data_IF_297010325217
#
_entry.id   IF_297010325217
#
_cell.length_a   1.000
_cell.length_b   1.000
_cell.length_c   1.000
_cell.angle_alpha   90.00
_cell.angle_beta   90.00
_cell.angle_gamma   90.00
#
_symmetry.space_group_name_H-M   'P 1'
#
loop_
_entity.id
_entity.type
_entity.pdbx_description
1 polymer ?
#
# COMPACT_ATOMS: atom_id res chain seq x y z
N UNK A 1 84.07 -52.41 14.95
CA UNK A 1 82.89 -53.11 14.29
C UNK A 1 82.07 -51.34 13.90
N UNK A 2 82.17 -50.93 12.58
CA UNK A 2 82.83 -52.01 10.98
C UNK A 2 81.74 -52.94 10.58
N UNK A 3 81.63 -52.56 9.43
CA UNK A 3 82.20 -51.58 8.22
C UNK A 3 81.01 -52.18 7.03
N UNK A 4 80.91 -51.30 6.02
CA UNK A 4 80.69 -49.85 5.65
C UNK A 4 80.30 -49.39 4.40
N UNK A 5 79.89 -48.22 3.50
CA UNK A 5 79.41 -48.47 2.14
C UNK A 5 78.41 -48.54 1.45
N UNK A 6 77.98 -48.16 0.46
CA UNK A 6 78.05 -46.71 -0.32
C UNK A 6 77.39 -46.16 -1.21
N UNK A 7 77.61 -45.19 -1.50
CA UNK A 7 77.05 -44.81 -2.95
C UNK A 7 76.37 -45.13 -4.07
N UNK A 8 74.85 -45.41 -5.07
CA UNK A 8 75.02 -45.07 -6.12
C UNK A 8 74.44 -44.26 -6.41
N UNK A 9 74.36 -43.30 -7.35
CA UNK A 9 73.24 -42.63 -8.24
C UNK A 9 73.55 -43.29 -9.46
N UNK A 10 72.11 -43.10 -9.67
CA UNK A 10 71.66 -43.45 -11.47
C UNK A 10 70.45 -42.93 -11.71
N UNK A 11 70.70 -42.01 -13.12
CA UNK A 11 69.78 -41.09 -13.61
C UNK A 11 68.56 -42.43 -14.94
N UNK A 12 67.64 -42.28 -14.82
CA UNK A 12 66.83 -43.01 -15.55
C UNK A 12 65.61 -42.02 -16.08
N UNK A 13 65.28 -41.25 -16.78
CA UNK A 13 63.72 -41.04 -17.24
C UNK A 13 62.67 -42.03 -17.73
N UNK A 14 61.57 -41.54 -17.54
CA UNK A 14 60.51 -42.23 -18.06
C UNK A 14 59.56 -41.39 -18.08
N UNK A 15 58.88 -41.11 -19.58
CA UNK A 15 57.50 -40.54 -20.04
C UNK A 15 56.65 -40.00 -19.10
N UNK A 16 56.30 -38.97 -19.05
CA UNK A 16 55.40 -38.53 -18.19
C UNK A 16 53.89 -38.41 -19.16
N UNK A 17 53.01 -39.48 -19.35
CA UNK A 17 51.77 -39.46 -20.58
C UNK A 17 50.72 -38.81 -19.48
N UNK A 18 50.73 -37.08 -19.66
CA UNK A 18 49.20 -36.15 -19.66
C UNK A 18 48.10 -37.13 -20.24
N UNK A 19 46.94 -37.94 -19.52
CA UNK A 19 45.72 -38.08 -19.72
C UNK A 19 44.98 -36.83 -19.75
N UNK A 20 45.45 -35.85 -20.82
CA UNK A 20 43.99 -34.79 -20.57
C UNK A 20 42.45 -36.01 -20.62
N UNK A 21 41.61 -36.06 -19.65
CA UNK A 21 40.46 -36.08 -19.39
C UNK A 21 40.07 -35.23 -19.95
N UNK A 22 39.29 -34.62 -20.99
CA UNK A 22 38.37 -33.85 -20.99
C UNK A 22 37.41 -33.25 -20.83
N UNK A 23 37.14 -33.14 -19.38
CA UNK A 23 35.68 -31.96 -19.11
C UNK A 23 35.19 -31.20 -20.17
N UNK A 24 34.72 -31.32 -21.19
CA UNK A 24 34.38 -30.26 -21.56
C UNK A 24 33.22 -30.08 -20.64
N UNK A 25 33.69 -28.83 -20.05
CA UNK A 25 32.04 -27.91 -19.94
C UNK A 25 30.92 -27.28 -21.12
N UNK A 26 30.32 -28.30 -20.96
CA UNK A 26 29.01 -27.77 -21.75
C UNK A 26 28.20 -26.24 -20.91
N UNK A 27 29.05 -25.53 -21.46
CA UNK A 27 28.42 -23.97 -21.40
C UNK A 27 26.87 -24.39 -22.15
N UNK A 28 25.58 -24.20 -21.32
CA UNK A 28 24.45 -24.55 -22.05
C UNK A 28 24.67 -22.73 -22.51
N UNK A 29 24.68 -22.22 -23.67
CA UNK A 29 24.73 -21.33 -24.82
C UNK A 29 22.45 -21.12 -24.38
N UNK A 30 23.02 -20.16 -23.31
CA UNK A 30 22.03 -18.79 -22.75
C UNK A 30 21.59 -18.07 -23.95
N UNK A 31 20.25 -18.60 -24.61
CA UNK A 31 20.29 -18.06 -25.70
C UNK A 31 20.30 -15.95 -25.46
N UNK A 32 20.44 -15.44 -26.65
CA UNK A 32 19.84 -13.88 -26.50
C UNK A 32 18.86 -13.87 -25.56
N UNK A 33 19.12 -12.22 -24.40
CA UNK A 33 17.89 -12.71 -22.98
C UNK A 33 16.55 -12.55 -24.07
N UNK A 34 16.07 -13.04 -24.00
CA UNK A 34 14.15 -12.87 -24.31
C UNK A 34 13.89 -11.82 -23.71
N UNK A 35 13.49 -10.62 -24.30
CA UNK A 35 13.01 -9.50 -23.49
C UNK A 35 11.80 -9.64 -22.98
N UNK A 36 10.86 -8.68 -22.04
CA UNK A 36 10.08 -8.97 -21.68
C UNK A 36 8.98 -9.96 -22.17
N UNK A 37 8.49 -10.61 -21.49
CA UNK A 37 7.59 -11.35 -21.85
C UNK A 37 6.22 -11.17 -21.69
N UNK A 38 5.19 -11.37 -21.90
CA UNK A 38 3.47 -11.52 -21.33
C UNK A 38 3.62 -13.01 -21.11
N UNK A 39 2.73 -13.09 -20.33
CA UNK A 39 2.47 -14.32 -19.85
C UNK A 39 0.74 -14.22 -19.28
N UNK A 40 0.02 -14.76 -19.63
CA UNK A 40 -1.45 -14.77 -20.44
C UNK A 40 -1.98 -15.96 -19.73
N UNK A 41 -3.37 -15.41 -18.53
CA UNK A 41 -3.86 -16.56 -17.68
C UNK A 41 -5.02 -16.18 -17.77
N UNK A 42 -5.83 -17.17 -18.33
CA UNK A 42 -7.18 -17.50 -18.75
C UNK A 42 -7.81 -18.79 -18.11
N UNK A 43 -8.83 -18.91 -17.27
CA UNK A 43 -9.73 -20.17 -17.06
C UNK A 43 -10.51 -20.25 -18.09
N UNK A 44 -10.27 -20.68 -18.97
CA UNK A 44 -11.04 -21.32 -20.56
C UNK A 44 -9.83 -21.79 -21.33
N UNK A 45 -8.35 -21.91 -21.11
CA UNK A 45 -7.98 -22.40 -21.63
C UNK A 45 -7.41 -21.58 -22.86
N UNK A 46 -7.66 -20.53 -22.94
CA UNK A 46 -7.16 -19.50 -24.16
C UNK A 46 -5.49 -18.80 -23.77
N UNK A 47 -5.13 -18.86 -22.39
CA UNK A 47 -4.21 -18.31 -22.01
C UNK A 47 -3.02 -19.74 -21.90
N UNK A 48 -1.54 -18.76 -21.76
CA UNK A 48 -0.24 -19.64 -21.55
C UNK A 48 -0.74 -20.53 -20.19
N UNK A 49 -1.70 -19.98 -18.71
CA UNK A 49 -1.61 -20.39 -17.87
C UNK A 49 -3.10 -20.54 -17.23
N UNK A 50 -3.64 -22.03 -16.68
CA UNK A 50 -5.04 -21.37 -15.93
C UNK A 50 -4.73 -20.70 -13.96
N UNK A 51 -3.74 -20.78 -13.63
CA UNK A 51 -3.62 -21.16 -12.91
C UNK A 51 -2.87 -19.48 -12.76
N UNK A 52 -2.87 -18.63 -11.79
CA UNK A 52 -2.19 -17.02 -11.39
C UNK A 52 -0.55 -17.63 -10.37
N UNK A 53 -0.97 -18.51 -9.59
CA UNK A 53 0.10 -19.17 -9.16
C UNK A 53 1.52 -19.45 -10.04
N UNK A 54 1.36 -20.87 -11.09
CA UNK A 54 1.83 -20.81 -12.01
C UNK A 54 2.71 -20.20 -13.41
N UNK A 55 1.71 -18.90 -13.38
CA UNK A 55 2.15 -18.13 -14.55
C UNK A 55 2.87 -16.80 -13.41
N UNK A 56 2.60 -16.85 -11.93
CA UNK A 56 3.57 -15.85 -11.44
C UNK A 56 5.09 -16.71 -11.34
N UNK A 57 4.92 -18.25 -11.18
CA UNK A 57 6.41 -19.21 -10.71
C UNK A 57 7.10 -18.91 -12.26
N UNK A 58 6.29 -19.38 -13.31
CA UNK A 58 7.08 -18.94 -14.42
C UNK A 58 7.51 -17.62 -15.34
N UNK A 59 6.91 -16.27 -14.61
CA UNK A 59 6.97 -15.26 -14.82
C UNK A 59 9.14 -15.12 -14.04
N UNK A 60 9.52 -14.33 -15.16
CA UNK A 60 11.25 -13.51 -15.08
C UNK A 60 10.92 -12.41 -14.95
N UNK A 61 12.45 -11.97 -14.37
CA UNK A 61 12.59 -10.34 -14.71
C UNK A 61 12.30 -9.92 -15.60
N UNK A 62 11.85 -8.56 -15.52
CA UNK A 62 10.61 -7.60 -16.95
C UNK A 62 9.49 -8.27 -17.29
N UNK A 63 9.34 -9.51 -17.18
CA UNK A 63 7.89 -9.79 -17.48
C UNK A 63 6.55 -9.62 -17.19
N UNK A 64 5.61 -9.70 -17.39
CA UNK A 64 4.15 -9.16 -16.73
C UNK A 64 3.26 -10.47 -17.15
N UNK A 65 2.57 -10.76 -15.92
CA UNK A 65 1.67 -11.82 -15.83
C UNK A 65 0.41 -11.01 -15.69
N UNK A 66 -0.26 -10.74 -17.38
CA UNK A 66 -2.02 -10.44 -17.69
C UNK A 66 -3.34 -11.61 -17.52
N UNK A 67 -3.96 -11.09 -16.47
CA UNK A 67 -5.14 -12.12 -16.41
C UNK A 67 -5.98 -11.62 -16.64
N UNK A 68 -6.82 -12.49 -17.67
CA UNK A 68 -8.08 -12.67 -18.41
C UNK A 68 -8.92 -12.48 -17.44
N UNK A 69 -10.43 -11.58 -18.13
CA UNK A 69 -11.60 -11.70 -17.34
C UNK A 69 -11.84 -13.28 -16.74
N UNK A 70 -12.27 -13.04 -15.03
CA UNK A 70 -12.72 -14.35 -14.68
C UNK A 70 -12.42 -14.09 -13.03
N UNK A 71 -13.60 -15.25 -12.29
CA UNK A 71 -13.21 -14.93 -11.11
C UNK A 71 -12.21 -16.39 -10.18
N UNK A 72 -11.22 -15.78 -9.82
CA UNK A 72 -10.40 -16.88 -9.43
C UNK A 72 -10.13 -17.34 -8.59
N UNK A 73 -10.71 -18.47 -7.86
CA UNK A 73 -11.06 -19.13 -6.47
C UNK A 73 -8.85 -19.65 -5.86
N UNK A 74 -7.93 -18.86 -6.17
CA UNK A 74 -7.13 -19.19 -5.63
C UNK A 74 -6.04 -17.95 -5.04
N UNK A 75 -5.60 -18.57 -4.15
CA UNK A 75 -3.90 -17.43 -3.59
C UNK A 75 -3.01 -17.50 -4.25
N UNK A 76 -2.42 -15.93 -4.62
CA UNK A 76 -1.24 -16.17 -5.36
C UNK A 76 -0.04 -15.38 -4.02
N UNK A 77 1.23 -16.04 -4.29
CA UNK A 77 2.19 -15.62 -3.50
C UNK A 77 3.25 -14.72 -4.98
N UNK A 78 3.72 -13.66 -4.88
CA UNK A 78 4.73 -13.21 -5.93
C UNK A 78 5.96 -12.97 -4.57
N UNK A 79 7.19 -13.77 -4.41
CA UNK A 79 8.06 -13.98 -3.19
C UNK A 79 9.44 -13.77 -4.45
N UNK A 80 10.60 -13.90 -3.67
CA UNK A 80 11.58 -14.01 -4.43
C UNK A 80 11.86 -13.86 -5.91
N UNK A 81 10.79 -12.70 -6.17
CA UNK A 81 10.62 -12.03 -7.98
C UNK A 81 11.50 -10.87 -7.44
N UNK A 82 12.10 -9.85 -8.95
CA UNK A 82 12.17 -8.77 -9.20
C UNK A 82 11.72 -7.92 -10.50
N UNK A 83 11.22 -6.73 -10.61
CA UNK A 83 10.92 -6.23 -11.64
C UNK A 83 9.77 -7.09 -12.81
N UNK A 84 8.72 -7.50 -11.98
CA UNK A 84 7.11 -8.54 -12.70
C UNK A 84 5.85 -7.30 -12.37
N UNK A 85 4.82 -7.15 -13.46
CA UNK A 85 3.94 -6.85 -13.34
C UNK A 85 3.34 -7.67 -13.37
N UNK A 86 2.08 -8.01 -12.56
CA UNK A 86 0.39 -8.61 -12.51
C UNK A 86 -0.58 -7.39 -12.32
N UNK A 87 -0.85 -7.88 -13.75
CA UNK A 87 -1.92 -7.07 -14.46
C UNK A 87 -3.15 -7.63 -14.93
N UNK A 88 -4.20 -7.48 -14.27
CA UNK A 88 -5.74 -7.97 -14.41
C UNK A 88 -6.38 -7.12 -15.91
N UNK A 89 -7.13 -7.47 -16.41
CA UNK A 89 -7.97 -6.82 -17.39
C UNK A 89 -8.82 -6.05 -17.40
N UNK A 90 -9.16 -5.62 -15.68
CA UNK A 90 -9.89 -4.42 -15.26
C UNK A 90 -10.51 -4.44 -14.00
N UNK A 91 -10.93 -3.88 -13.15
CA UNK A 91 -11.35 -4.09 -11.84
C UNK A 91 -12.47 -4.87 -11.83
N UNK A 92 -13.17 -4.47 -12.38
CA UNK A 92 -14.96 -5.06 -13.04
C UNK A 92 -14.96 -6.38 -13.22
N UNK A 93 -13.56 -7.15 -13.61
CA UNK A 93 -13.45 -8.22 -15.09
C UNK A 93 -12.35 -8.53 -14.29
N UNK A 94 -11.86 -8.57 -13.45
CA UNK A 94 -10.94 -9.51 -12.65
C UNK A 94 -10.94 -9.75 -11.17
N UNK A 95 -11.61 -10.82 -10.63
CA UNK A 95 -11.69 -10.71 -8.95
C UNK A 95 -10.40 -12.13 -8.79
N UNK A 96 -10.01 -11.89 -7.65
CA UNK A 96 -8.63 -12.89 -6.90
C UNK A 96 -9.93 -13.08 -5.93
N UNK A 97 -10.17 -14.31 -5.23
CA UNK A 97 -11.43 -14.66 -3.80
C UNK A 97 -10.82 -15.11 -3.23
N UNK A 98 -9.33 -15.37 -3.08
CA UNK A 98 -8.36 -16.08 -2.13
C UNK A 98 -9.27 -17.75 -2.35
N UNK A 99 -8.75 -18.34 -0.79
CA UNK A 99 -9.38 -19.31 -0.72
C UNK A 99 -9.27 -19.53 0.97
N UNK A 100 -10.67 -20.36 1.77
CA UNK A 100 -10.63 -20.44 3.30
C UNK A 100 -9.91 -21.48 3.53
N UNK A 101 -8.59 -21.42 3.17
CA UNK A 101 -6.99 -22.21 3.21
C UNK A 101 -6.52 -21.44 4.33
N UNK A 102 -5.68 -20.30 3.53
CA UNK A 102 -4.56 -19.27 3.53
C UNK A 102 -5.25 -18.07 3.66
N UNK A 103 -4.82 -17.16 5.02
CA UNK A 103 -4.86 -15.87 5.12
C UNK A 103 -4.41 -15.17 4.09
N UNK A 104 -5.21 -14.22 3.55
CA UNK A 104 -4.55 -13.96 2.20
C UNK A 104 -4.50 -13.82 1.07
N UNK A 105 -5.77 -13.60 0.16
CA UNK A 105 -5.89 -13.78 -1.33
C UNK A 105 -4.84 -13.60 -1.97
N UNK A 106 -3.97 -12.52 -1.59
CA UNK A 106 -2.66 -11.54 -2.84
C UNK A 106 -1.23 -11.73 -1.57
N UNK A 107 -0.30 -11.81 -1.95
CA UNK A 107 0.41 -11.81 -0.86
C UNK A 107 2.08 -11.51 -1.62
N UNK A 108 3.01 -9.95 -1.25
CA UNK A 108 4.01 -9.62 -1.87
C UNK A 108 5.14 -10.05 -0.82
N UNK A 109 6.01 -10.47 -1.02
CA UNK A 109 7.28 -11.18 -0.69
C UNK A 109 6.53 -12.18 0.52
N UNK A 110 7.79 -12.87 0.90
CA UNK A 110 7.35 -14.02 1.83
C UNK A 110 8.59 -14.32 2.74
N UNK A 111 8.35 -14.21 4.36
CA UNK A 111 9.66 -14.15 5.39
C UNK A 111 10.56 -15.30 4.70
N UNK A 112 12.23 -15.58 4.77
CA UNK A 112 12.70 -14.11 5.33
C UNK A 112 12.90 -13.75 3.89
N UNK A 113 12.17 -14.16 2.40
CA UNK A 113 12.43 -13.66 0.99
C UNK A 113 11.40 -12.36 1.09
N UNK A 114 11.94 -11.41 0.15
CA UNK A 114 11.31 -10.37 -0.15
C UNK A 114 11.09 -10.57 -1.45
N UNK A 115 9.92 -9.45 -2.16
CA UNK A 115 9.95 -9.09 -3.79
C UNK A 115 10.45 -7.75 -3.95
N UNK A 116 10.77 -7.39 -5.07
CA UNK A 116 11.27 -6.05 -5.75
C UNK A 116 10.66 -5.26 -6.93
N UNK A 117 10.67 -4.37 -6.42
CA UNK A 117 10.16 -3.63 -8.11
C UNK A 117 8.82 -4.40 -8.41
N UNK A 118 7.36 -4.59 -7.68
CA UNK A 118 6.58 -5.64 -7.80
C UNK A 118 5.33 -4.27 -8.47
N UNK A 119 4.69 -4.52 -9.56
CA UNK A 119 3.65 -3.75 -10.07
C UNK A 119 2.57 -4.43 -10.13
N UNK A 120 1.41 -3.64 -9.12
CA UNK A 120 -0.05 -4.92 -9.35
C UNK A 120 -0.61 -4.34 -9.65
N UNK A 121 -1.87 -4.00 -10.94
CA UNK A 121 -2.89 -3.70 -11.12
C UNK A 121 -4.04 -3.73 -11.40
N UNK A 122 -5.52 -2.83 -12.06
CA UNK A 122 -6.47 -3.18 -12.68
C UNK A 122 -6.73 -5.02 -12.01
N UNK A 123 -7.11 -4.78 -10.90
CA UNK A 123 -8.38 -6.13 -10.69
C UNK A 123 -8.58 -5.67 -9.41
N UNK A 124 -9.47 -6.69 -8.93
CA UNK A 124 -10.45 -6.58 -7.39
C UNK A 124 -9.71 -7.96 -6.58
N UNK A 125 -9.77 -8.10 -5.45
CA UNK A 125 -8.56 -8.68 -4.03
C UNK A 125 -9.73 -8.95 -3.76
N UNK A 126 -10.39 -10.12 -3.61
CA UNK A 126 -11.40 -10.52 -2.11
C UNK A 126 -10.92 -11.02 -1.41
N UNK A 127 -10.83 -11.11 -0.13
CA UNK A 127 -11.09 -11.78 1.22
C UNK A 127 -12.43 -11.42 2.04
N UNK A 128 -13.01 -12.58 2.52
CA UNK A 128 -14.44 -12.39 3.13
C UNK A 128 -13.86 -11.43 4.22
N UNK A 129 -13.64 -10.18 4.32
CA UNK A 129 -13.75 -9.76 5.71
C UNK A 129 -12.28 -9.71 6.15
N UNK A 130 -11.65 -10.47 5.85
CA UNK A 130 -10.15 -10.68 6.63
C UNK A 130 -9.40 -9.91 6.17
N UNK A 131 -7.61 -10.76 6.04
CA UNK A 131 -6.72 -9.85 5.48
C UNK A 131 -6.48 -10.52 4.22
N UNK A 132 -6.98 -9.31 3.08
CA UNK A 132 -6.91 -9.66 1.83
C UNK A 132 -5.25 -9.71 1.40
N UNK A 133 -4.76 -8.44 1.37
CA UNK A 133 -3.71 -8.24 0.94
C UNK A 133 -2.35 -8.27 1.88
N UNK A 134 -0.94 -8.95 1.55
CA UNK A 134 0.06 -8.96 2.82
C UNK A 134 1.19 -8.26 1.72
N UNK A 135 1.88 -7.33 2.22
CA UNK A 135 3.05 -6.92 1.73
C UNK A 135 4.60 -7.00 3.21
N UNK A 136 5.00 -7.97 2.89
CA UNK A 136 6.50 -8.65 3.14
C UNK A 136 7.87 -8.50 3.16
N UNK A 137 8.64 -7.73 4.02
CA UNK A 137 9.69 -7.56 3.63
C UNK A 137 10.56 -7.27 1.75
N UNK A 138 9.61 -6.70 1.27
CA UNK A 138 9.56 -6.15 -0.27
C UNK A 138 10.31 -4.44 -0.45
N UNK A 139 10.38 -4.29 -1.32
CA UNK A 139 10.89 -3.12 -1.49
C UNK A 139 10.53 -2.70 -3.40
N UNK A 140 9.96 -1.00 -3.02
CA UNK A 140 9.21 -0.45 -4.60
C UNK A 140 8.02 -1.23 -5.08
N UNK A 141 6.97 -1.51 -3.76
CA UNK A 141 5.82 -2.42 -5.06
C UNK A 141 4.50 -1.34 -4.79
N UNK A 142 3.91 -1.38 -6.26
CA UNK A 142 2.86 -0.82 -6.74
C UNK A 142 2.00 -0.78 -6.33
N UNK A 143 0.85 -0.83 -6.10
CA UNK A 143 -0.45 -0.87 -6.33
C UNK A 143 -1.32 -0.08 -6.68
N UNK A 144 -1.75 0.12 -8.08
CA UNK A 144 -2.40 0.81 -8.46
C UNK A 144 -3.83 0.58 -9.43
N UNK A 145 -5.34 1.44 -9.01
CA UNK A 145 -6.15 1.13 -9.44
C UNK A 145 -6.75 -0.38 -8.99
N UNK A 146 -6.45 -0.67 -7.68
CA UNK A 146 -6.70 -1.77 -7.41
C UNK A 146 -7.80 -2.12 -6.42
N UNK A 147 -8.73 -2.74 -6.61
CA UNK A 147 -10.28 -2.78 -5.16
C UNK A 147 -9.72 -4.00 -4.29
N UNK A 148 -9.34 -3.52 -3.04
CA UNK A 148 -9.32 -4.70 -1.82
C UNK A 148 -10.17 -4.28 -1.10
N UNK A 149 -11.44 -5.91 -1.04
CA UNK A 149 -12.40 -6.22 -0.27
C UNK A 149 -11.30 -6.69 0.91
N UNK A 150 -11.31 -6.14 2.02
CA UNK A 150 -10.61 -6.83 3.21
C UNK A 150 -9.41 -5.73 3.59
N UNK A 151 -8.57 -6.12 4.63
CA UNK A 151 -7.29 -5.54 4.96
C UNK A 151 -6.12 -5.37 4.04
N UNK A 152 -5.60 -4.62 3.44
CA UNK A 152 -4.30 -4.64 3.60
C UNK A 152 -2.90 -4.60 4.57
N UNK A 153 -2.18 -5.19 4.67
CA UNK A 153 -0.97 -5.55 6.06
C UNK A 153 -0.06 -5.22 5.24
N UNK A 154 0.87 -4.45 5.65
CA UNK A 154 2.24 -4.48 5.12
C UNK A 154 3.39 -4.57 6.86
N UNK A 155 4.23 -5.37 6.50
CA UNK A 155 5.26 -5.68 7.56
C UNK A 155 6.56 -5.42 6.71
N UNK A 156 7.39 -4.26 7.10
CA UNK A 156 8.92 -4.39 6.92
C UNK A 156 9.18 -4.34 5.52
N UNK A 157 8.57 -3.09 5.02
CA UNK A 157 8.36 -2.63 3.55
C UNK A 157 9.36 -1.47 3.02
N UNK A 158 9.90 -1.51 2.26
CA UNK A 158 10.06 -0.17 1.89
C UNK A 158 9.42 0.35 0.72
N UNK A 159 9.21 1.83 0.60
CA UNK A 159 9.30 2.64 -1.10
C UNK A 159 7.51 1.90 -1.68
N UNK A 160 6.93 1.78 -0.87
CA UNK A 160 5.51 1.14 -1.45
C UNK A 160 4.52 2.37 -1.86
N UNK A 161 4.24 2.30 -3.01
CA UNK A 161 3.33 3.03 -3.49
C UNK A 161 1.49 2.77 -3.63
N UNK A 162 0.54 3.59 -3.31
CA UNK A 162 -0.81 2.33 -3.18
C UNK A 162 -1.56 3.98 -4.30
N UNK A 163 -1.85 3.96 -5.30
CA UNK A 163 -2.61 4.79 -6.03
C UNK A 163 -3.88 4.70 -6.91
N UNK A 164 -5.05 5.64 -6.48
CA UNK A 164 -5.94 5.25 -7.41
C UNK A 164 -6.88 3.59 -6.36
N UNK A 165 -6.64 3.48 -5.75
CA UNK A 165 -7.32 2.00 -4.95
C UNK A 165 -8.26 2.34 -4.45
N UNK A 166 -9.66 1.47 -4.14
CA UNK A 166 -10.55 1.29 -3.17
C UNK A 166 -10.26 0.23 -1.98
N UNK A 167 -9.92 0.98 -0.40
CA UNK A 167 -10.07 -0.42 0.33
C UNK A 167 -10.65 -0.47 1.46
N UNK A 168 -11.26 -1.48 1.58
CA UNK A 168 -12.81 -1.27 2.70
C UNK A 168 -13.11 -2.89 2.75
N UNK A 169 -14.16 -2.45 3.74
CA UNK A 169 -14.68 -3.78 3.93
C UNK A 169 -14.19 -4.89 4.87
N UNK A 170 -13.04 -4.47 5.83
CA UNK A 170 -12.52 -4.91 6.80
C UNK A 170 -12.93 -4.73 8.19
N UNK A 171 -13.24 -6.03 8.49
CA UNK A 171 -13.72 -6.29 10.01
C UNK A 171 -12.68 -5.41 11.37
N UNK A 172 -11.63 -4.88 10.75
CA UNK A 172 -10.71 -4.25 11.56
C UNK A 172 -9.68 -2.79 11.26
N UNK A 173 -8.80 -3.65 10.47
CA UNK A 173 -8.41 -1.79 9.46
C UNK A 173 -8.40 -1.84 7.93
N UNK A 174 -8.34 -0.96 7.13
CA UNK A 174 -8.30 -0.64 5.45
C UNK A 174 -6.78 -1.26 5.44
N UNK A 175 -6.16 0.13 5.56
CA UNK A 175 -4.29 -0.20 5.71
C UNK A 175 -3.70 -0.66 7.44
N UNK A 176 -2.76 -1.41 7.06
CA UNK A 176 -2.21 -1.60 8.60
C UNK A 176 -0.20 -1.77 7.57
N UNK A 177 0.21 -0.46 8.30
CA UNK A 177 1.73 -0.63 8.12
C UNK A 177 2.82 -0.75 9.72
N UNK A 178 3.03 -1.58 9.35
CA UNK A 178 4.41 -2.00 10.57
C UNK A 178 5.94 -2.01 10.45
N UNK A 179 6.42 -1.01 10.63
CA UNK A 179 7.98 -0.81 10.19
C UNK A 179 8.13 -0.69 9.39
N UNK A 180 6.71 0.03 8.77
CA UNK A 180 7.10 0.39 6.42
C UNK A 180 7.09 1.62 6.54
N UNK A 181 7.79 1.72 5.50
CA UNK A 181 7.67 2.99 4.23
C UNK A 181 6.71 2.65 3.11
N UNK A 182 5.95 3.84 2.82
CA UNK A 182 4.69 3.70 2.01
C UNK A 182 4.11 5.02 2.23
N UNK A 183 3.46 5.36 0.59
CA UNK A 183 3.11 6.83 0.04
C UNK A 183 1.63 6.01 -0.32
N UNK A 184 -0.08 6.52 0.56
CA UNK A 184 -1.01 6.31 -0.15
C UNK A 184 -1.84 7.44 -1.09
N UNK A 185 -1.38 7.62 -2.24
CA UNK A 185 -2.01 8.37 -2.98
C UNK A 185 -3.14 8.42 -3.87
N UNK A 186 -4.17 9.65 -3.60
CA UNK A 186 -5.54 8.99 -4.17
C UNK A 186 -6.63 8.31 -3.96
N UNK A 187 -6.56 7.39 -3.22
CA UNK A 187 -7.43 6.17 -2.77
C UNK A 187 -9.02 6.72 -2.15
N UNK A 188 -10.07 5.72 -1.67
CA UNK A 188 -10.77 5.70 -1.35
C UNK A 188 -10.92 4.48 -0.23
N UNK A 189 -10.95 4.63 0.80
CA UNK A 189 -10.35 4.29 1.89
C UNK A 189 -12.04 4.06 2.95
N UNK A 190 -12.62 3.08 2.83
CA UNK A 190 -14.16 2.92 3.14
C UNK A 190 -14.45 1.46 4.54
N UNK A 191 -15.13 2.45 5.06
CA UNK A 191 -16.22 0.69 5.45
C UNK A 191 -15.38 -0.41 6.37
N UNK A 192 -14.93 0.33 7.66
CA UNK A 192 -13.80 -0.35 8.57
C UNK A 192 -13.88 0.01 9.65
N UNK A 193 -13.15 -0.85 10.55
CA UNK A 193 -13.13 -0.40 12.13
C UNK A 193 -12.46 0.76 12.64
N UNK A 194 -10.93 1.22 11.44
CA UNK A 194 -9.71 1.48 11.90
C UNK A 194 -9.56 1.91 9.99
N UNK A 195 -9.67 3.85 9.73
CA UNK A 195 -9.27 3.35 8.51
C UNK A 195 -7.47 3.37 7.73
N UNK A 196 -6.76 3.55 8.43
CA UNK A 196 -5.21 3.89 8.36
C UNK A 196 -4.65 3.35 9.45
N UNK A 197 -3.87 2.64 9.95
CA UNK A 197 -2.88 2.52 10.95
C UNK A 197 -1.74 2.10 10.64
N UNK A 198 -0.99 3.17 11.26
CA UNK A 198 0.84 3.75 10.95
C UNK A 198 1.11 3.41 12.69
N UNK A 199 2.19 1.97 12.56
CA UNK A 199 2.99 1.44 13.58
C UNK A 199 4.40 1.03 13.18
N UNK A 200 4.42 1.25 14.91
CA UNK A 200 6.09 0.46 15.33
C UNK A 200 6.44 1.72 14.61
N UNK A 201 8.17 1.82 13.75
CA UNK A 201 8.82 2.90 13.35
C UNK A 201 8.30 3.14 11.63
N UNK A 202 7.45 2.85 11.30
CA UNK A 202 6.96 3.40 9.92
C UNK A 202 7.04 4.97 9.87
N UNK A 203 7.22 4.66 8.78
CA UNK A 203 6.88 6.26 7.82
C UNK A 203 6.38 6.19 6.74
N UNK A 204 4.34 6.52 6.60
CA UNK A 204 3.66 6.84 6.02
C UNK A 204 3.39 8.81 5.35
N UNK A 205 3.24 8.47 4.03
CA UNK A 205 2.17 9.42 3.55
C UNK A 205 1.05 9.06 3.09
N UNK A 206 0.10 10.38 3.56
CA UNK A 206 -1.39 10.32 3.12
C UNK A 206 -1.54 11.11 2.44
N UNK A 207 -1.81 11.15 1.02
CA UNK A 207 -1.94 12.64 -0.14
C UNK A 207 -2.69 11.99 -0.82
N UNK A 208 -4.11 13.13 -0.66
CA UNK A 208 -5.59 13.22 -1.69
C UNK A 208 -6.36 11.81 -1.35
N UNK A 209 -6.66 11.60 -0.33
CA UNK A 209 -7.26 9.66 0.28
C UNK A 209 -8.59 10.94 0.75
N UNK A 210 -9.94 10.11 0.21
CA UNK A 210 -11.04 10.28 0.91
C UNK A 210 -10.92 9.04 2.28
N UNK A 211 -10.81 9.04 3.10
CA UNK A 211 -10.97 8.16 4.33
C UNK A 211 -12.76 8.02 4.96
N UNK A 212 -13.17 7.19 4.84
CA UNK A 212 -14.48 7.45 5.61
C UNK A 212 -15.59 6.15 6.03
N UNK A 213 -16.38 6.49 6.66
CA UNK A 213 -17.44 5.58 7.86
C UNK A 213 -16.62 4.45 8.53
N UNK A 214 -15.02 5.01 9.13
CA UNK A 214 -15.03 3.76 9.86
C UNK A 214 -15.13 4.14 11.67
N UNK A 215 -15.62 2.84 12.12
CA UNK A 215 -16.32 2.72 13.46
C UNK A 215 -15.38 3.76 14.61
N UNK A 216 -13.71 3.78 14.31
CA UNK A 216 -13.11 4.40 15.10
C UNK A 216 -12.13 5.46 13.88
N UNK A 217 -11.30 5.78 14.41
CA UNK A 217 -10.51 6.89 13.56
C UNK A 217 -9.89 6.28 12.20
N UNK A 218 -10.48 7.22 11.72
CA UNK A 218 -10.02 7.20 10.12
C UNK A 218 -8.25 6.86 9.48
N UNK A 219 -7.33 7.51 10.37
CA UNK A 219 -6.13 7.45 10.92
C UNK A 219 -5.42 7.37 12.00
N UNK A 220 -5.00 6.37 12.37
CA UNK A 220 -3.91 6.59 14.00
C UNK A 220 -2.71 6.49 13.38
N UNK A 221 -1.70 7.31 14.10
CA UNK A 221 -0.12 7.26 14.25
C UNK A 221 0.28 6.49 15.97
N UNK A 222 1.21 5.55 15.68
CA UNK A 222 1.63 5.05 17.17
C UNK A 222 2.74 4.35 17.07
N UNK A 223 3.32 4.45 18.54
CA UNK A 223 4.25 3.57 18.55
C UNK A 223 5.65 4.85 18.41
N UNK A 224 6.72 5.02 17.72
CA UNK A 224 7.43 5.71 16.96
C UNK A 224 7.35 6.22 15.64
N UNK A 225 6.15 5.56 14.95
CA UNK A 225 5.98 6.52 13.65
C UNK A 225 5.99 7.18 13.30
N UNK A 226 5.78 7.77 12.17
CA UNK A 226 6.19 9.17 11.32
C UNK A 226 4.90 9.22 10.01
N UNK A 227 4.32 10.14 10.18
CA UNK A 227 3.40 10.35 9.29
C UNK A 227 2.78 11.86 9.09
N UNK A 228 2.94 11.50 6.78
CA UNK A 228 2.72 13.24 6.74
C UNK A 228 1.04 13.07 6.01
N UNK A 229 0.27 13.63 6.95
CA UNK A 229 -1.04 13.65 6.39
C UNK A 229 -1.30 15.04 5.41
N UNK A 230 -1.51 14.71 4.76
CA UNK A 230 -1.99 15.93 3.45
C UNK A 230 -2.33 16.40 2.85
N UNK A 231 -3.64 17.51 2.41
CA UNK A 231 -4.84 17.49 1.55
C UNK A 231 -5.65 16.02 1.46
N UNK A 232 -6.55 15.46 2.29
CA UNK A 232 -6.96 13.91 2.72
C UNK A 232 -8.57 15.03 3.09
N UNK A 233 -9.83 13.93 2.76
CA UNK A 233 -10.93 14.29 3.58
C UNK A 233 -11.16 13.01 4.32
N UNK A 234 -11.32 13.37 5.40
CA UNK A 234 -11.84 12.32 6.31
C UNK A 234 -13.21 12.71 7.19
N UNK A 235 -13.61 11.48 6.69
CA UNK A 235 -15.21 12.50 6.96
C UNK A 235 -15.88 10.95 7.39
N UNK A 236 -16.86 11.41 7.87
CA UNK A 236 -17.99 10.57 8.72
C UNK A 236 -17.70 9.23 9.59
N UNK A 237 -16.49 9.38 10.09
CA UNK A 237 -15.48 8.01 11.09
C UNK A 237 -16.07 8.83 12.41
N UNK A 238 -15.63 7.56 13.09
CA UNK A 238 -15.31 7.83 14.73
C UNK A 238 -14.81 9.14 15.27
N UNK A 239 -13.23 8.92 14.53
CA UNK A 239 -12.31 10.23 14.43
C UNK A 239 -11.48 10.30 13.14
N UNK A 240 -11.06 11.63 13.12
CA UNK A 240 -10.56 12.35 11.81
C UNK A 240 -9.12 11.59 12.25
N UNK A 241 -8.48 11.40 13.28
CA UNK A 241 -7.11 10.96 13.51
C UNK A 241 -6.50 10.92 14.96
N UNK A 242 -5.69 9.96 15.03
CA UNK A 242 -5.59 9.78 16.45
C UNK A 242 -3.71 9.93 16.31
N UNK A 243 -2.95 10.39 17.40
CA UNK A 243 -1.48 10.54 17.51
C UNK A 243 -1.50 10.18 19.04
N UNK A 244 -1.05 8.56 19.10
CA UNK A 244 -0.77 8.21 20.36
C UNK A 244 0.72 7.95 20.26
N UNK A 245 1.28 7.50 21.61
CA UNK A 245 2.46 7.31 21.96
C UNK A 245 3.56 8.34 21.19
N UNK A 246 4.73 8.07 20.95
CA UNK A 246 5.83 9.02 20.85
C UNK A 246 6.29 9.12 18.84
N UNK A 247 4.55 8.91 18.44
CA UNK A 247 4.47 9.26 17.17
C UNK A 247 4.32 10.71 16.61
N UNK A 248 5.29 11.20 15.70
CA UNK A 248 5.58 12.47 14.98
C UNK A 248 4.85 12.53 13.70
N UNK A 249 4.08 13.50 13.27
CA UNK A 249 3.40 13.96 12.20
C UNK A 249 3.34 15.28 12.00
N UNK A 250 3.14 15.98 10.46
CA UNK A 250 3.03 16.46 9.71
C UNK A 250 1.71 16.46 9.08
N UNK A 251 0.78 17.17 9.48
CA UNK A 251 -1.18 17.33 9.17
C UNK A 251 -1.46 18.46 8.74
N UNK A 252 -1.72 18.53 7.76
CA UNK A 252 -1.82 19.90 6.73
C UNK A 252 -2.83 20.08 5.70
N UNK A 253 -3.38 20.86 5.34
CA UNK A 253 -5.03 21.58 4.43
C UNK A 253 -5.67 19.92 4.53
N UNK A 254 -6.05 19.17 5.20
CA UNK A 254 -7.06 18.37 5.57
C UNK A 254 -8.46 18.93 5.31
N UNK A 255 -9.17 18.36 4.90
CA UNK A 255 -10.91 18.46 5.66
C UNK A 255 -10.89 16.91 6.49
N UNK A 256 -11.81 17.84 7.49
CA UNK A 256 -11.56 16.89 8.64
C UNK A 256 -13.35 17.42 9.65
N UNK A 257 -14.24 16.42 8.56
CA UNK A 257 -15.65 16.87 8.80
C UNK A 257 -16.68 15.24 8.78
N UNK A 258 -18.06 15.95 10.17
CA UNK A 258 -18.86 14.84 10.04
C UNK A 258 -18.38 13.44 10.54
N UNK A 259 -17.17 13.78 11.52
CA UNK A 259 -16.87 12.55 12.51
C UNK A 259 -17.32 12.99 13.72
N UNK A 260 -17.53 12.17 14.21
CA UNK A 260 -17.57 12.47 16.31
C UNK A 260 -16.77 13.38 16.64
N UNK A 261 -15.03 12.78 16.16
CA UNK A 261 -13.84 14.37 16.97
C UNK A 261 -13.40 14.54 16.02
N UNK A 262 -12.38 15.82 15.76
CA UNK A 262 -11.28 15.76 15.06
C UNK A 262 -10.06 15.14 14.76
N UNK A 263 -9.02 15.81 15.71
CA UNK A 263 -7.76 15.15 16.24
C UNK A 263 -7.74 14.65 17.61
N UNK A 264 -7.42 13.63 17.68
CA UNK A 264 -7.39 12.85 19.44
C UNK A 264 -5.47 12.88 19.32
N UNK A 265 -4.81 13.44 21.02
CA UNK A 265 -3.57 13.99 20.67
C UNK A 265 -2.78 13.31 22.08
N UNK A 266 -1.94 12.22 22.47
CA UNK A 266 -1.42 12.16 23.62
C UNK A 266 -0.37 12.85 23.90
N UNK A 267 0.14 12.76 25.20
CA UNK A 267 0.61 13.92 25.71
C UNK A 267 2.27 13.81 25.50
N UNK A 268 2.36 12.47 24.51
CA UNK A 268 3.89 12.39 24.49
C UNK A 268 4.16 12.38 22.57
N UNK A 269 3.19 12.27 21.67
CA UNK A 269 2.90 12.63 21.03
C UNK A 269 3.30 14.24 19.77
N UNK A 270 4.18 13.97 18.96
CA UNK A 270 4.81 15.23 18.32
C UNK A 270 4.08 15.68 17.05
N UNK A 271 3.00 16.54 16.86
CA UNK A 271 2.34 16.72 15.81
C UNK A 271 2.66 18.27 15.14
N UNK A 272 2.85 18.85 14.03
CA UNK A 272 2.37 20.19 13.22
C UNK A 272 1.21 20.35 12.55
N UNK A 273 0.29 21.15 12.81
CA UNK A 273 -0.73 21.48 12.51
C UNK A 273 -1.20 22.11 11.62
N UNK A 274 -1.49 22.51 10.49
CA UNK A 274 -1.21 23.83 9.83
C UNK A 274 -2.30 23.79 8.53
N UNK A 275 -3.44 24.93 8.32
CA UNK A 275 -4.36 24.87 7.50
C UNK A 275 -5.35 23.65 6.85
N UNK A 276 -5.86 22.86 8.16
CA UNK A 276 -6.79 22.01 8.47
C UNK A 276 -7.93 22.48 8.42
N UNK A 277 -9.53 22.16 7.96
CA UNK A 277 -10.62 22.60 7.98
C UNK A 277 -11.34 21.54 9.16
N UNK A 278 -12.19 21.45 10.14
CA UNK A 278 -13.02 21.03 10.98
C UNK A 278 -14.18 21.26 10.99
N UNK A 279 -14.96 20.64 10.44
CA UNK A 279 -16.43 20.21 11.08
C UNK A 279 -17.09 19.16 11.65
N UNK A 280 -16.65 18.87 12.47
CA UNK A 280 -17.00 17.56 13.84
C UNK A 280 -17.85 18.09 14.68
N UNK A 281 -18.88 16.71 15.05
CA UNK A 281 -19.80 17.00 16.10
C UNK A 281 -19.50 17.30 17.79
N UNK A 282 -18.86 16.75 18.32
CA UNK A 282 -18.35 16.54 19.70
C UNK A 282 -17.17 17.73 19.83
N UNK A 283 -16.40 17.62 19.23
CA UNK A 283 -14.99 18.74 18.84
C UNK A 283 -13.90 18.57 18.55
N UNK A 284 -13.10 19.43 17.78
CA UNK A 284 -11.95 19.13 16.84
C UNK A 284 -10.64 18.93 17.12
N UNK A 285 -10.40 19.16 18.51
CA UNK A 285 -9.28 18.80 19.05
C UNK A 285 -9.30 18.46 20.75
N UNK A 286 -8.63 17.20 20.97
CA UNK A 286 -9.03 16.30 22.16
C UNK A 286 -7.81 16.21 23.18
N UNK A 287 -7.40 16.09 24.06
CA UNK A 287 -6.79 15.28 24.66
C UNK A 287 -6.53 14.08 24.68
N UNK A 288 -5.61 12.91 24.45
CA UNK A 288 -6.09 11.56 24.93
C UNK A 288 -5.78 11.50 26.49
N UNK A 289 -7.05 10.37 27.01
CA UNK A 289 -6.74 10.42 29.05
C UNK A 289 -8.41 9.47 29.09
N UNK A 290 -8.81 9.08 30.36
CA UNK A 290 -9.66 8.65 30.35
C UNK A 290 -10.49 9.42 31.41
N UNK A 291 -11.68 9.51 30.67
CA UNK A 291 -11.88 10.32 29.53
C UNK A 291 -11.09 11.22 28.85
N UNK A 292 -10.82 11.24 27.43
CA UNK A 292 -10.51 11.78 26.89
C UNK A 292 -11.29 13.59 26.77
N UNK A 293 -10.26 14.65 26.62
CA UNK A 293 -10.62 15.85 27.75
C UNK A 293 -10.49 16.87 25.75
N UNK A 294 -11.58 17.94 25.93
CA UNK A 294 -11.37 18.40 24.86
C UNK A 294 -10.24 19.94 24.59
N UNK A 295 -9.29 20.02 23.58
CA UNK A 295 -7.99 20.30 24.52
C UNK A 295 -7.90 21.35 22.82
N UNK A 296 -8.53 22.60 22.88
CA UNK A 296 -8.86 23.28 22.18
C UNK A 296 -7.19 24.86 22.13
N UNK A 297 -6.48 24.17 23.27
CA UNK A 297 -5.11 24.88 23.02
C UNK A 297 -4.17 23.94 22.44
N UNK A 298 -4.50 23.25 21.93
CA UNK A 298 -3.28 22.53 20.73
C UNK A 298 -4.20 23.03 19.13
N UNK A 299 -5.40 23.29 19.04
CA UNK A 299 -5.87 24.14 17.77
C UNK A 299 -4.70 25.13 17.04
N UNK A 300 -4.31 24.85 15.78
CA UNK A 300 -3.51 25.63 15.32
C UNK A 300 -4.39 27.17 15.14
N UNK A 301 -3.51 28.52 14.71
CA UNK A 301 -4.14 29.61 14.46
C UNK A 301 -4.76 29.72 12.95
N UNK A 302 -3.67 28.34 11.89
CA UNK A 302 -3.75 29.12 10.68
C UNK A 302 -5.24 27.33 10.25
N UNK A 303 -5.81 27.16 11.07
CA UNK A 303 -7.34 26.29 11.06
C UNK A 303 -8.23 26.41 10.89
N UNK A 304 -8.89 25.78 10.01
CA UNK A 304 -10.03 26.32 9.66
C UNK A 304 -11.83 25.75 10.74
N UNK A 305 -12.78 26.52 11.12
CA UNK A 305 -14.23 25.79 11.99
C UNK A 305 -15.22 26.16 11.16
N UNK A 306 -15.66 25.29 10.53
CA UNK A 306 -17.01 25.76 9.74
C UNK A 306 -17.03 24.65 8.76
N UNK A 307 -18.52 24.45 8.05
CA UNK A 307 -19.10 23.29 7.59
C UNK A 307 -17.81 23.49 5.97
N UNK A 308 -17.64 22.58 5.33
CA UNK A 308 -17.01 22.66 4.34
C UNK A 308 -17.90 22.69 3.10
N UNK A 309 -19.09 22.85 2.98
CA UNK A 309 -19.77 23.05 2.04
C UNK A 309 -19.55 22.10 0.92
N UNK A 310 -19.73 20.58 1.02
CA UNK A 310 -19.77 19.40 0.34
C UNK A 310 -20.69 19.83 -0.47
N UNK A 311 -20.59 19.01 -1.94
CA UNK A 311 -22.06 18.97 -2.80
C UNK A 311 -22.89 17.86 -2.81
N UNK A 312 -22.71 17.16 -2.00
CA UNK A 312 -24.01 15.94 -1.51
C UNK A 312 -23.41 14.84 -0.44
N UNK A 313 -22.88 15.49 0.99
CA UNK A 313 -22.29 14.65 1.38
C UNK A 313 -23.18 13.18 2.19
N UNK A 314 -24.75 13.07 1.43
CA UNK A 314 -25.37 12.19 2.23
C UNK A 314 -25.24 10.89 1.32
N UNK A 315 -24.64 11.48 -0.42
CA UNK A 315 -24.18 10.35 -1.24
C UNK A 315 -23.11 10.55 -1.79
N UNK A 316 -21.80 10.57 -0.64
CA UNK A 316 -20.80 10.91 -0.85
C UNK A 316 -19.91 11.31 -1.66
N UNK A 317 -20.83 12.29 -1.99
CA UNK A 317 -19.74 13.70 -2.94
C UNK A 317 -19.28 14.45 -1.79
N UNK A 318 -17.99 14.16 -1.26
CA UNK A 318 -17.01 15.12 -0.81
C UNK A 318 -16.54 15.87 -1.29
N UNK A 319 -16.64 16.35 -2.52
CA UNK A 319 -16.09 17.28 -3.02
C UNK A 319 -16.36 18.71 -2.89
N UNK A 320 -15.87 19.72 -2.88
CA UNK A 320 -16.35 21.25 -2.44
C UNK A 320 -16.57 21.95 -3.46
N UNK A 321 -18.12 22.21 -2.73
CA UNK A 321 -18.90 22.40 -3.95
C UNK A 321 -19.31 24.31 -3.52
N UNK A 322 -19.19 24.78 -4.88
CA UNK A 322 -19.81 26.11 -4.93
C UNK A 322 -19.73 27.48 -3.82
N UNK A 323 -20.25 27.22 -2.43
CA UNK A 323 -20.38 27.78 -1.61
C UNK A 323 -19.18 28.08 -0.25
N UNK A 324 -17.95 26.92 -0.65
CA UNK A 324 -17.21 26.70 -0.09
C UNK A 324 -15.84 27.84 0.93
N UNK A 325 -15.41 28.17 1.71
CA UNK A 325 -14.41 28.97 1.71
C UNK A 325 -12.98 28.35 1.62
N UNK A 326 -12.69 26.96 1.59
CA UNK A 326 -11.35 25.97 1.93
C UNK A 326 -10.73 26.02 0.42
N UNK A 327 -10.93 27.26 -0.27
CA UNK A 327 -10.04 27.53 -1.50
C UNK A 327 -8.84 28.52 -1.30
N UNK A 328 -7.82 28.27 -2.22
CA UNK A 328 -6.86 29.10 -1.85
C UNK A 328 -5.91 29.51 -0.44
N UNK A 329 -6.26 28.09 0.37
CA UNK A 329 -6.03 28.49 1.80
C UNK A 329 -4.02 28.37 2.00
N UNK A 330 -3.72 29.59 2.28
CA UNK A 330 -1.73 29.41 2.03
C UNK A 330 -1.42 29.13 1.21
N UNK A 331 -0.64 27.35 0.90
CA UNK A 331 -0.32 27.15 -0.13
C UNK A 331 -1.11 26.48 -1.21
N UNK A 332 -2.39 25.77 -0.41
CA UNK A 332 -3.48 24.58 -0.93
C UNK A 332 -4.25 25.54 -1.70
N UNK A 333 -4.39 24.64 -3.44
CA UNK A 333 -5.12 25.45 -4.11
C UNK A 333 -6.73 25.24 -3.42
N UNK A 334 -6.79 23.87 -2.74
CA UNK A 334 -7.90 23.81 -2.18
C UNK A 334 -7.40 22.75 -1.15
N UNK A 335 -8.53 22.77 -0.23
CA UNK A 335 -8.14 21.82 0.69
C UNK A 335 -8.89 20.66 0.81
N UNK A 336 -8.07 19.18 1.27
CA UNK A 336 -8.92 17.88 1.28
C UNK A 336 -8.56 16.91 -0.17
N UNK A 337 -9.33 16.07 -0.44
CA UNK A 337 -8.90 15.09 -1.26
C UNK A 337 -9.61 15.39 -2.75
N UNK A 338 -10.88 15.72 -2.79
CA UNK A 338 -11.13 15.78 -3.88
C UNK A 338 -10.98 17.33 -4.80
N UNK A 339 -10.77 17.40 -5.70
CA UNK A 339 -10.99 18.92 -7.08
C UNK A 339 -12.20 19.41 -6.75
N UNK A 340 -12.75 20.43 -6.40
CA UNK A 340 -13.90 21.05 -5.93
C UNK A 340 -14.64 20.95 -7.24
N UNK A 341 -15.89 20.66 -7.13
CA UNK A 341 -17.25 21.11 -8.23
C UNK A 341 -17.48 22.39 -8.57
N UNK A 342 -16.91 22.06 -10.19
CA UNK A 342 -17.14 23.65 -10.79
C UNK A 342 -18.61 23.88 -10.86
N UNK A 343 -18.87 25.00 -11.11
CA UNK A 343 -19.89 25.92 -11.28
C UNK A 343 -20.41 25.69 -12.09
N UNK A 344 -20.02 25.13 -13.08
CA UNK A 344 -20.65 25.47 -14.57
C UNK A 344 -21.90 24.41 -15.20
N UNK A 345 -22.60 24.28 -14.31
CA UNK A 345 -23.77 24.16 -14.89
C UNK A 345 -25.00 24.57 -13.83
N UNK A 346 -25.25 25.60 -14.53
CA UNK A 346 -26.63 26.23 -14.50
C UNK A 346 -26.98 27.08 -15.14
N UNK A 347 -27.28 26.84 -17.26
CA UNK A 347 -27.82 26.98 -17.79
C UNK A 347 -28.66 25.80 -18.47
N UNK A 348 -29.93 26.41 -18.98
CA UNK A 348 -30.89 25.21 -19.34
C UNK A 348 -31.14 24.11 -17.81
N UNK A 349 -32.60 24.68 -18.17
CA UNK A 349 -33.94 24.73 -18.79
C UNK A 349 -34.45 25.87 -18.15
N UNK A 350 -34.85 26.52 -19.40
CA UNK A 350 -36.29 26.67 -19.56
C UNK A 350 -36.28 27.45 -20.73
N UNK A 351 -36.95 26.54 -21.10
CA UNK A 351 -38.64 27.19 -22.62
C UNK A 351 -38.92 25.68 -22.51
#
# INVERSE_FOLDING_TARGET
MSSCMMKRVMILGLVVMVGFLGFALVRADEGPPLGPRTLVVALDGTGDFMSLQEAVDAAKKGDTVFVKAGQYPQDVTIHSKEKIKFVGAGVDQVTILGRDIVVGALHVGKWPYGATDIEISDMTINDRGGHAVGLFNGQGIILRKVKINGMLFSQQVQGVLIEDCVIGGSETTGAQFADSEAALIGNLIHDNDHGVSIAGKSNVRLERNVITRSLFEAVVVSGHAHAVIVSNTLVKNGGGAAFLGQSQSDVSGNVVGLNRVGFLIAPSSQITTSFNAFYNRDGDYFREGNPNQPALELKAQSDITGDPHFVDPVHDDFRLGPGTTLLKIGRFPYLGALAPASTATRRSTKK
#
